data_IF_669647029760
#
_entry.id   IF_669647029760
#
_cell.length_a   1.000
_cell.length_b   1.000
_cell.length_c   1.000
_cell.angle_alpha   90.00
_cell.angle_beta   90.00
_cell.angle_gamma   90.00
#
_symmetry.space_group_name_H-M   'P 1'
#
loop_
_entity.id
_entity.type
_entity.pdbx_description
1 polymer ?
#
# COMPACT_ATOMS: atom_id res chain seq x y z
N UNK A 1 -12.92 6.26 -14.63
CA UNK A 1 -11.72 6.59 -13.35
C UNK A 1 -10.90 5.40 -13.64
N UNK A 2 -10.67 4.46 -14.78
CA UNK A 2 -9.64 3.80 -15.05
C UNK A 2 -9.27 2.95 -14.12
N UNK A 3 -10.64 1.99 -13.45
CA UNK A 3 -10.55 1.26 -13.25
C UNK A 3 -11.97 0.40 -13.66
N UNK A 4 -11.84 -1.02 -13.71
CA UNK A 4 -12.52 -2.04 -14.38
C UNK A 4 -13.90 -2.29 -13.69
N UNK A 5 -15.24 -3.12 -13.69
CA UNK A 5 -15.82 -3.35 -13.29
C UNK A 5 -15.79 -4.04 -12.12
N UNK A 6 -14.91 -5.19 -12.21
CA UNK A 6 -14.60 -6.05 -10.77
C UNK A 6 -14.33 -5.45 -9.70
N UNK A 7 -13.35 -3.93 -10.08
CA UNK A 7 -12.96 -3.37 -9.11
C UNK A 7 -14.04 -2.84 -8.41
N UNK A 8 -14.91 -1.76 -8.92
CA UNK A 8 -16.34 -1.34 -8.99
C UNK A 8 -17.08 -2.12 -7.99
N UNK A 9 -17.26 -3.43 -8.40
CA UNK A 9 -17.85 -4.25 -7.69
C UNK A 9 -17.58 -4.44 -6.19
N UNK A 10 -16.29 -4.81 -5.85
CA UNK A 10 -15.67 -5.12 -5.45
C UNK A 10 -15.91 -3.96 -3.91
N UNK A 11 -15.54 -2.80 -4.43
CA UNK A 11 -15.61 -1.61 -3.42
C UNK A 11 -17.30 -1.78 -2.69
N UNK A 12 -17.80 -1.89 -3.50
CA UNK A 12 -19.69 -1.62 -3.60
C UNK A 12 -19.70 -3.09 -2.80
N UNK A 13 -19.01 -4.18 -2.52
CA UNK A 13 -19.10 -5.39 -1.41
C UNK A 13 -18.69 -4.51 0.08
N UNK A 14 -17.80 -3.90 -0.11
CA UNK A 14 -16.56 -3.65 0.91
C UNK A 14 -17.47 -2.52 1.76
N UNK A 15 -18.52 -2.37 0.79
CA UNK A 15 -19.36 -0.74 1.21
C UNK A 15 -18.40 0.64 1.33
N UNK A 16 -17.71 0.79 0.52
CA UNK A 16 -17.08 1.72 0.15
C UNK A 16 -17.48 2.56 -0.85
N UNK A 17 -18.50 2.35 -1.96
CA UNK A 17 -19.29 2.67 -2.86
C UNK A 17 -20.75 2.06 -3.14
N UNK A 18 -21.58 2.89 -3.43
CA UNK A 18 -22.61 2.69 -3.24
C UNK A 18 -23.27 2.08 -4.49
N UNK A 19 -24.56 0.90 -4.60
CA UNK A 19 -24.87 0.53 -5.51
C UNK A 19 -25.82 1.76 -6.48
N UNK A 20 -25.43 1.79 -7.66
CA UNK A 20 -26.49 2.73 -8.28
C UNK A 20 -27.89 2.38 -8.65
N UNK A 21 -28.74 3.19 -8.75
CA UNK A 21 -30.00 2.20 -8.80
C UNK A 21 -30.05 1.94 -10.52
N UNK A 22 -31.04 0.93 -10.74
CA UNK A 22 -30.99 0.64 -12.04
C UNK A 22 -32.19 1.46 -12.37
N UNK A 23 -31.91 1.97 -13.78
CA UNK A 23 -33.55 2.37 -14.32
C UNK A 23 -33.69 1.53 -15.16
N UNK A 24 -35.02 1.49 -15.27
CA UNK A 24 -35.94 0.50 -16.57
C UNK A 24 -35.09 0.42 -17.31
N UNK A 25 -35.12 -0.93 -17.85
CA UNK A 25 -34.14 -1.01 -18.68
C UNK A 25 -33.20 -1.56 -18.26
N UNK A 26 -32.76 -1.69 -17.02
CA UNK A 26 -31.49 -2.00 -17.01
C UNK A 26 -30.62 -2.12 -16.68
N UNK A 27 -30.03 -0.82 -17.36
CA UNK A 27 -28.55 -0.19 -17.11
C UNK A 27 -28.47 0.48 -16.41
N UNK A 28 -27.11 0.38 -15.61
CA UNK A 28 -26.52 1.03 -14.88
C UNK A 28 -26.01 2.17 -15.04
N UNK A 29 -26.04 3.43 -14.17
CA UNK A 29 -25.69 4.71 -14.72
C UNK A 29 -25.10 4.99 -13.46
N UNK A 30 -23.86 5.63 -13.19
CA UNK A 30 -23.26 6.24 -12.36
C UNK A 30 -22.87 7.55 -11.75
N UNK A 31 -23.23 8.31 -11.26
CA UNK A 31 -23.67 9.80 -10.69
C UNK A 31 -21.94 10.33 -10.93
N UNK A 32 -21.80 11.62 -10.72
CA UNK A 32 -20.45 12.16 -10.96
C UNK A 32 -19.96 12.23 -9.45
N UNK A 33 -20.55 11.99 -8.25
CA UNK A 33 -20.99 11.65 -6.90
C UNK A 33 -19.83 10.08 -6.90
N UNK A 34 -20.53 9.59 -7.55
CA UNK A 34 -20.00 7.95 -7.43
C UNK A 34 -18.57 7.85 -8.01
N UNK A 35 -18.28 8.85 -9.31
CA UNK A 35 -17.38 8.81 -9.95
C UNK A 35 -16.35 9.40 -8.77
N UNK A 36 -16.48 10.65 -8.21
CA UNK A 36 -15.69 11.35 -7.08
C UNK A 36 -15.66 10.67 -5.65
N UNK A 37 -16.26 9.52 -5.40
CA UNK A 37 -15.80 8.68 -4.52
C UNK A 37 -15.08 7.53 -4.79
N UNK A 38 -15.16 7.06 -6.21
CA UNK A 38 -14.24 6.11 -6.37
C UNK A 38 -12.47 6.49 -6.80
N UNK A 39 -12.69 7.89 -7.23
CA UNK A 39 -11.37 8.59 -7.31
C UNK A 39 -10.90 9.34 -5.72
N UNK A 40 -11.68 9.03 -4.97
CA UNK A 40 -11.25 9.29 -3.55
C UNK A 40 -10.53 7.52 -2.90
N UNK A 41 -11.14 6.62 -3.01
CA UNK A 41 -11.27 5.55 -2.72
C UNK A 41 -9.52 5.27 -3.87
N UNK A 42 -9.72 5.23 -4.96
CA UNK A 42 -8.61 4.62 -5.77
C UNK A 42 -7.17 5.56 -4.85
N UNK A 43 -7.47 7.07 -5.12
CA UNK A 43 -6.08 7.84 -4.64
C UNK A 43 -6.02 7.45 -2.97
N UNK A 44 -6.70 7.21 -2.48
CA UNK A 44 -6.24 7.03 -0.82
C UNK A 44 -5.14 5.18 -0.95
N UNK A 45 -6.20 4.58 -1.64
CA UNK A 45 -5.03 3.02 -2.19
C UNK A 45 -3.57 3.64 -2.52
N UNK A 46 -3.49 4.11 -3.62
CA UNK A 46 -2.05 4.26 -3.69
C UNK A 46 -1.11 4.94 -2.90
N UNK A 47 -1.81 5.70 -1.98
CA UNK A 47 -1.28 6.42 -0.93
C UNK A 47 -0.74 5.58 0.60
N UNK A 48 -1.07 4.14 -0.41
CA UNK A 48 -0.68 3.09 1.01
C UNK A 48 -2.10 2.87 2.15
N UNK A 49 -3.19 3.22 2.20
CA UNK A 49 -4.34 3.27 3.32
C UNK A 49 -4.66 2.32 2.72
N UNK A 50 -5.54 0.96 3.42
CA UNK A 50 -6.03 -0.26 3.30
C UNK A 50 -7.42 0.32 2.98
N UNK A 51 -8.13 -0.97 3.02
CA UNK A 51 -9.81 -0.40 2.94
C UNK A 51 -10.47 -0.32 4.23
N UNK A 52 -10.25 -0.72 4.89
CA UNK A 52 -10.49 -0.50 6.54
C UNK A 52 -10.41 0.83 6.35
N UNK A 53 -8.85 1.16 6.36
CA UNK A 53 -8.93 2.53 7.01
C UNK A 53 -9.71 3.75 5.74
N UNK A 54 -9.58 3.29 4.45
CA UNK A 54 -10.38 4.50 3.49
C UNK A 54 -11.70 4.37 3.96
N UNK A 55 -12.41 3.42 4.75
CA UNK A 55 -13.93 3.27 5.10
C UNK A 55 -13.74 4.39 6.24
N UNK A 56 -12.49 4.39 7.00
CA UNK A 56 -12.78 5.45 8.05
C UNK A 56 -12.93 6.94 7.58
N UNK A 57 -12.04 6.99 6.56
CA UNK A 57 -11.80 8.59 5.59
C UNK A 57 -12.83 8.74 4.79
N UNK A 58 -13.72 7.88 4.49
CA UNK A 58 -14.72 7.88 4.04
C UNK A 58 -15.75 8.58 5.16
N UNK A 59 -15.81 8.23 6.07
CA UNK A 59 -16.68 8.96 6.92
C UNK A 59 -16.65 10.31 7.61
N UNK A 60 -15.16 10.81 7.22
CA UNK A 60 -14.70 11.70 7.66
C UNK A 60 -14.88 12.61 5.82
N UNK A 61 -15.44 12.60 5.20
CA UNK A 61 -14.92 13.10 3.77
C UNK A 61 -16.21 14.28 2.96
N UNK A 62 -16.87 14.67 4.96
CA UNK A 62 -17.61 15.89 4.52
C UNK A 62 -16.47 17.26 5.08
N UNK A 63 -15.53 16.68 5.14
CA UNK A 63 -14.85 18.34 4.99
C UNK A 63 -14.45 18.56 6.79
N UNK A 64 -15.70 17.95 7.64
CA UNK A 64 -15.53 19.03 8.97
C UNK A 64 -14.82 18.37 10.20
N UNK A 65 -14.12 17.53 9.62
CA UNK A 65 -13.21 16.52 10.63
C UNK A 65 -11.62 16.55 10.58
N UNK A 66 -11.25 17.86 10.40
CA UNK A 66 -9.38 17.88 9.65
C UNK A 66 -9.01 17.23 11.16
N UNK A 67 -9.28 17.15 12.06
CA UNK A 67 -8.18 17.14 13.21
C UNK A 67 -8.14 15.43 12.64
N UNK A 68 -9.15 14.85 12.90
CA UNK A 68 -9.66 13.17 12.86
C UNK A 68 -8.62 12.83 11.70
N UNK A 69 -8.91 13.33 10.31
CA UNK A 69 -8.52 13.10 9.31
C UNK A 69 -6.90 13.18 9.32
N UNK A 70 -6.39 14.16 9.86
CA UNK A 70 -5.11 14.62 10.11
C UNK A 70 -4.00 13.33 10.82
N UNK A 71 -4.60 13.03 12.23
CA UNK A 71 -4.70 12.03 12.52
C UNK A 71 -4.73 10.56 12.06
N UNK A 72 -5.18 10.21 11.38
CA UNK A 72 -5.42 9.10 10.42
C UNK A 72 -4.05 9.00 9.35
N UNK A 73 -3.91 10.33 8.99
CA UNK A 73 -2.99 10.58 8.29
C UNK A 73 -1.28 10.38 8.60
N UNK A 74 -1.42 10.70 10.05
CA UNK A 74 0.01 11.04 10.89
C UNK A 74 -0.08 9.76 11.22
N UNK A 75 -0.89 8.64 11.25
CA UNK A 75 -0.43 7.42 11.78
C UNK A 75 -0.33 6.56 9.98
N UNK A 76 -0.54 7.10 9.26
CA UNK A 76 -0.23 6.71 7.79
C UNK A 76 1.24 6.56 7.77
N UNK A 77 1.55 7.57 7.94
CA UNK A 77 3.15 8.67 7.72
C UNK A 77 3.80 7.88 8.69
N UNK A 78 3.33 7.42 10.02
CA UNK A 78 4.52 6.73 10.21
C UNK A 78 4.69 5.34 10.28
N UNK A 79 3.64 4.48 9.38
CA UNK A 79 3.72 3.26 8.73
C UNK A 79 4.76 3.37 8.07
N UNK A 80 4.20 4.23 7.06
CA UNK A 80 5.21 4.38 5.66
C UNK A 80 6.56 4.57 5.97
N UNK A 81 7.50 5.96 7.37
CA UNK A 81 8.31 6.09 7.97
C UNK A 81 9.10 4.49 8.19
N UNK A 82 8.43 3.49 8.65
CA UNK A 82 9.04 2.22 9.24
C UNK A 82 9.30 1.69 8.10
N UNK A 83 8.36 1.72 6.82
CA UNK A 83 8.82 0.71 5.74
C UNK A 83 10.16 1.35 5.18
N UNK A 84 10.07 2.43 4.94
CA UNK A 84 11.42 3.44 4.52
C UNK A 84 12.76 2.84 4.94
N UNK A 85 12.68 3.08 6.75
CA UNK A 85 13.24 2.51 7.07
C UNK A 85 13.76 1.16 6.76
N UNK A 86 13.24 0.44 7.25
CA UNK A 86 13.56 -1.33 6.67
C UNK A 86 14.26 -1.57 5.20
N UNK A 87 13.29 -0.67 4.58
CA UNK A 87 13.98 -1.08 3.07
C UNK A 87 15.14 -0.70 3.05
N UNK A 88 15.48 0.68 3.65
CA UNK A 88 16.94 0.65 3.36
C UNK A 88 17.88 -0.21 4.19
N UNK A 89 17.37 -0.49 5.29
CA UNK A 89 18.12 -1.36 5.87
C UNK A 89 18.62 -2.88 4.58
N UNK A 90 17.09 -3.14 4.27
CA UNK A 90 17.22 -4.04 3.52
C UNK A 90 18.43 -4.02 2.15
N UNK A 91 18.10 -2.57 1.61
CA UNK A 91 19.13 -2.36 0.56
C UNK A 91 20.61 -2.29 1.17
N UNK A 92 20.85 -1.86 2.09
CA UNK A 92 22.08 -1.44 2.48
C UNK A 92 23.14 -3.15 2.60
N UNK A 93 22.16 -3.79 3.25
CA UNK A 93 22.70 -5.04 3.42
C UNK A 93 22.94 -5.71 1.83
N UNK A 94 22.10 -5.87 0.95
CA UNK A 94 22.17 -6.54 -0.60
C UNK A 94 23.43 -5.68 -0.82
N UNK A 95 23.01 -4.19 -0.37
CA UNK A 95 24.46 -3.75 -1.47
C UNK A 95 26.21 -4.52 -0.80
N UNK A 96 26.15 -4.59 -0.03
CA UNK A 96 27.21 -4.79 0.47
C UNK A 96 27.40 -6.31 0.41
N UNK A 97 26.60 -7.15 0.21
CA UNK A 97 26.42 -8.51 -0.54
C UNK A 97 26.80 -8.43 -1.97
N UNK A 98 26.72 -7.89 -2.60
CA UNK A 98 26.92 -7.31 -3.74
C UNK A 98 28.33 -7.15 -4.02
N UNK A 99 28.77 -6.11 -3.16
CA UNK A 99 30.02 -5.72 -3.09
C UNK A 99 30.86 -6.62 -3.17
N UNK A 100 30.56 -7.46 -2.14
CA UNK A 100 31.59 -8.95 -1.97
C UNK A 100 31.71 -10.04 -2.59
N UNK A 101 30.62 -10.06 -3.71
CA UNK A 101 30.49 -10.70 -4.74
C UNK A 101 31.47 -10.40 -6.06
N UNK A 102 31.22 -8.96 -6.20
CA UNK A 102 32.35 -8.47 -7.23
C UNK A 102 33.53 -8.37 -6.60
N UNK A 103 33.91 -8.40 -5.67
CA UNK A 103 35.44 -8.26 -4.88
C UNK A 103 36.12 -10.07 -5.04
N UNK A 104 35.17 -10.58 -5.09
CA UNK A 104 35.73 -12.22 -5.14
C UNK A 104 35.07 -13.01 -6.19
N UNK A 105 34.99 -12.25 -7.53
CA UNK A 105 34.85 -12.95 -8.54
C UNK A 105 35.83 -13.60 -8.58
N UNK A 106 35.73 -15.11 -9.27
CA UNK A 106 36.18 -16.42 -9.68
C UNK A 106 36.52 -17.49 -7.98
N UNK A 107 36.23 -16.85 -7.24
CA UNK A 107 35.75 -17.70 -5.98
C UNK A 107 34.86 -19.11 -6.12
N UNK A 108 34.88 -19.94 -5.30
CA UNK A 108 34.44 -21.07 -5.88
C UNK A 108 32.89 -20.68 -4.84
N UNK A 109 33.07 -20.09 -3.55
CA UNK A 109 32.12 -20.08 -2.72
C UNK A 109 31.58 -18.66 -2.90
N UNK A 110 30.33 -18.47 -3.24
CA UNK A 110 29.58 -17.22 -3.55
C UNK A 110 29.42 -16.27 -2.29
N UNK A 111 29.91 -15.56 -1.67
CA UNK A 111 29.66 -14.23 -0.91
C UNK A 111 28.10 -14.22 -0.51
N UNK A 112 27.44 -14.19 -1.57
CA UNK A 112 25.81 -14.20 -1.56
C UNK A 112 25.27 -15.15 -1.03
N UNK A 113 25.56 -16.45 -1.56
CA UNK A 113 25.04 -17.70 -1.25
C UNK A 113 25.31 -17.93 0.22
N UNK A 114 26.63 -17.93 0.45
CA UNK A 114 26.80 -18.07 1.88
C UNK A 114 26.44 -17.18 2.61
N UNK A 115 26.08 -16.14 2.32
CA UNK A 115 25.28 -14.91 3.74
C UNK A 115 24.05 -15.65 3.70
N UNK A 116 23.37 -16.00 2.94
CA UNK A 116 21.65 -16.34 2.66
C UNK A 116 21.60 -17.77 3.62
N UNK A 117 23.00 -18.32 3.26
CA UNK A 117 22.71 -19.78 4.60
C UNK A 117 23.18 -19.44 5.83
N UNK A 118 23.57 -18.45 5.78
CA UNK A 118 23.89 -18.18 7.49
C UNK A 118 22.73 -17.56 7.89
N UNK A 119 21.84 -16.80 7.21
CA UNK A 119 21.05 -15.73 7.68
C UNK A 119 21.03 -14.59 8.27
N UNK A 120 20.98 -13.90 8.45
CA UNK A 120 20.88 -12.38 8.41
C UNK A 120 20.78 -11.81 10.24
N UNK A 121 21.24 -12.81 10.96
CA UNK A 121 21.22 -12.59 12.63
C UNK A 121 22.04 -11.48 12.63
N UNK A 122 22.71 -11.00 12.32
CA UNK A 122 23.86 -9.87 12.53
C UNK A 122 23.40 -8.72 12.64
N UNK A 123 22.39 -8.74 11.37
CA UNK A 123 22.25 -7.40 10.51
C UNK A 123 20.74 -7.00 10.86
N UNK A 124 19.74 -7.70 11.70
CA UNK A 124 18.78 -7.48 11.76
C UNK A 124 17.77 -7.19 12.89
N UNK A 125 16.90 -7.03 12.84
CA UNK A 125 15.83 -7.25 13.76
C UNK A 125 14.72 -7.94 13.24
N UNK A 126 14.65 -9.07 13.97
CA UNK A 126 13.97 -10.00 13.15
C UNK A 126 12.61 -9.73 13.09
N UNK A 127 12.49 -8.41 14.03
CA UNK A 127 10.89 -8.74 14.01
C UNK A 127 9.71 -7.80 13.58
N UNK A 128 9.47 -8.27 12.85
CA UNK A 128 9.08 -7.73 12.33
C UNK A 128 8.09 -7.96 11.94
#
# INVERSE_FOLDING_TARGET
AGVNVETIRYYQRRGLLSEPERPPGGIRRYSAADIDRLTFVKTAQQLGFSLDEISDLLRLEDGAHCQEASALAEHKLGDVREKIDRLERIEKVLSEMVDRCHAQQGNITCPLIASLHEGLREAEDPRE
#
